data_IF_739107362142
#
_entry.id   IF_739107362142
#
_cell.length_a   1.000
_cell.length_b   1.000
_cell.length_c   1.000
_cell.angle_alpha   90.00
_cell.angle_beta   90.00
_cell.angle_gamma   90.00
#
_symmetry.space_group_name_H-M   'P 1'
#
loop_
_entity.id
_entity.type
_entity.pdbx_description
1 polymer ?
#
# COMPACT_ATOMS: atom_id res chain seq x y z
N UNK A 1 -18.79 -31.84 12.98
CA UNK A 1 -18.71 -31.84 12.19
C UNK A 1 -17.97 -30.49 11.05
N UNK A 2 -19.25 -29.79 11.70
CA UNK A 2 -18.38 -28.00 11.13
C UNK A 2 -16.84 -27.34 11.08
N UNK A 3 -16.50 -28.20 12.14
CA UNK A 3 -14.96 -27.79 12.23
C UNK A 3 -14.19 -28.46 10.89
N UNK A 4 -14.28 -29.47 10.88
CA UNK A 4 -13.86 -30.64 10.33
C UNK A 4 -13.57 -29.56 8.30
N UNK A 5 -15.07 -29.50 8.78
CA UNK A 5 -15.10 -28.83 7.05
C UNK A 5 -14.52 -27.48 6.82
N UNK A 6 -14.76 -26.23 7.81
CA UNK A 6 -13.98 -25.36 7.81
C UNK A 6 -12.74 -25.38 7.59
N UNK A 7 -11.85 -26.34 8.33
CA UNK A 7 -10.29 -26.80 8.34
C UNK A 7 -10.31 -27.04 6.82
N UNK A 8 -10.65 -28.57 6.51
CA UNK A 8 -10.38 -28.85 5.30
C UNK A 8 -10.66 -27.93 4.09
N UNK A 9 -11.85 -26.64 3.86
CA UNK A 9 -11.71 -26.06 2.91
C UNK A 9 -10.91 -24.57 3.13
N UNK A 10 -10.02 -24.69 3.86
CA UNK A 10 -8.85 -23.55 4.00
C UNK A 10 -7.70 -24.16 3.31
N UNK A 11 -6.48 -23.79 2.45
CA UNK A 11 -5.38 -24.14 1.82
C UNK A 11 -4.57 -24.49 3.10
N UNK A 12 -3.66 -25.34 2.87
CA UNK A 12 -2.75 -26.04 3.39
C UNK A 12 -1.64 -25.21 4.03
N UNK A 13 -1.21 -24.45 3.07
CA UNK A 13 -0.22 -23.00 3.28
C UNK A 13 -0.64 -22.41 4.50
N UNK A 14 -2.17 -22.05 4.57
CA UNK A 14 -2.50 -20.95 5.24
C UNK A 14 -3.09 -21.64 6.69
N UNK A 15 -3.16 -22.71 6.56
CA UNK A 15 -3.68 -24.27 7.59
C UNK A 15 -2.58 -23.82 8.72
N UNK A 16 -1.66 -24.00 8.94
CA UNK A 16 -0.84 -23.63 9.66
C UNK A 16 -0.46 -22.38 10.04
N UNK A 17 -0.55 -21.75 10.18
CA UNK A 17 -1.34 -20.65 10.37
C UNK A 17 -1.92 -20.04 11.28
N UNK A 18 -3.36 -20.98 11.13
CA UNK A 18 -4.24 -21.08 12.61
C UNK A 18 -3.88 -22.06 13.53
N UNK A 19 -4.16 -21.14 14.92
CA UNK A 19 -4.01 -21.94 16.09
C UNK A 19 -5.37 -22.95 16.35
N UNK A 20 -4.50 -24.19 16.59
CA UNK A 20 -5.53 -25.56 16.68
C UNK A 20 -6.65 -25.44 17.18
N UNK A 21 -8.12 -25.09 17.66
CA UNK A 21 -9.32 -24.79 17.75
C UNK A 21 -10.26 -25.63 17.81
N UNK A 22 -10.86 -26.28 18.81
CA UNK A 22 -12.35 -27.02 18.91
C UNK A 22 -13.38 -26.90 18.56
N UNK A 23 -13.55 -25.50 19.08
CA UNK A 23 -15.21 -24.57 18.44
C UNK A 23 -14.92 -24.05 17.13
N UNK A 24 -16.09 -24.08 16.41
CA UNK A 24 -16.29 -23.67 15.40
C UNK A 24 -16.36 -22.42 15.41
N UNK A 25 -16.72 -21.88 16.13
CA UNK A 25 -17.13 -20.33 16.58
C UNK A 25 -15.52 -19.66 16.38
N UNK A 26 -14.59 -19.97 17.79
CA UNK A 26 -13.83 -19.46 18.05
C UNK A 26 -12.63 -19.48 17.05
N UNK A 27 -13.04 -21.03 15.64
CA UNK A 27 -12.17 -20.63 15.05
C UNK A 27 -12.51 -19.86 13.69
N UNK A 28 -13.40 -19.74 13.77
CA UNK A 28 -13.96 -18.34 12.57
C UNK A 28 -13.41 -16.99 13.48
N UNK A 29 -13.72 -16.75 14.75
CA UNK A 29 -13.25 -15.92 15.40
C UNK A 29 -11.68 -15.24 15.31
N UNK A 30 -11.11 -16.35 15.78
CA UNK A 30 -9.38 -16.74 14.85
C UNK A 30 -8.92 -15.98 13.41
N UNK A 31 -9.81 -16.60 12.56
CA UNK A 31 -9.70 -16.13 11.26
C UNK A 31 -10.06 -14.82 10.92
N UNK A 32 -11.30 -14.83 11.24
CA UNK A 32 -11.62 -13.11 11.58
C UNK A 32 -10.90 -12.08 12.16
N UNK A 33 -9.93 -12.55 13.09
CA UNK A 33 -8.95 -11.78 13.65
C UNK A 33 -7.67 -11.38 13.23
N UNK A 34 -6.93 -13.19 12.58
CA UNK A 34 -5.68 -13.18 12.34
C UNK A 34 -5.94 -12.49 10.56
N UNK A 35 -6.61 -12.24 9.78
CA UNK A 35 -6.40 -11.85 9.05
C UNK A 35 -7.43 -10.73 8.80
N UNK A 36 -7.73 -9.42 9.76
CA UNK A 36 -8.45 -8.79 9.70
C UNK A 36 -7.50 -7.48 9.24
N UNK A 37 -8.31 -6.22 8.75
CA UNK A 37 -7.38 -5.76 8.00
C UNK A 37 -6.32 -5.21 9.04
N UNK A 38 -4.81 -5.52 8.37
CA UNK A 38 -3.79 -5.60 8.92
C UNK A 38 -2.96 -4.47 8.14
N UNK A 39 -3.09 -3.31 9.41
CA UNK A 39 -2.55 -1.98 9.03
C UNK A 39 -0.95 -2.38 8.31
N UNK A 40 -0.52 -3.52 8.18
CA UNK A 40 0.96 -3.56 7.85
C UNK A 40 0.45 -4.39 6.26
N UNK A 41 -0.40 -4.86 6.13
CA UNK A 41 -1.09 -5.35 4.51
C UNK A 41 -1.33 -4.02 3.88
N UNK A 42 -2.37 -2.94 4.89
CA UNK A 42 -2.50 -1.85 3.61
C UNK A 42 -1.87 -1.04 3.60
N UNK A 43 -0.55 -0.67 4.44
CA UNK A 43 0.83 -0.31 4.47
C UNK A 43 1.63 -0.63 3.53
N UNK A 44 1.35 -1.76 3.13
CA UNK A 44 2.52 -2.43 2.06
C UNK A 44 1.63 -2.44 0.87
N UNK A 45 0.55 -2.54 0.68
CA UNK A 45 -0.09 -2.23 -0.61
C UNK A 45 -0.16 -0.63 -0.96
N UNK A 46 -0.27 0.06 0.07
CA UNK A 46 -0.40 1.34 -0.37
C UNK A 46 0.99 1.89 -1.12
N UNK A 47 2.06 1.29 -0.31
CA UNK A 47 3.39 1.41 -0.48
C UNK A 47 3.71 1.07 -2.39
N UNK A 48 3.36 -0.10 -2.49
CA UNK A 48 3.61 -0.90 -3.31
C UNK A 48 2.75 0.27 -4.57
N UNK A 49 1.88 0.70 -4.16
CA UNK A 49 1.04 1.41 -5.21
C UNK A 49 1.44 2.66 -5.42
N UNK A 50 2.69 3.64 -4.50
CA UNK A 50 3.09 4.30 -4.76
C UNK A 50 4.02 4.84 -5.54
N UNK A 51 5.18 3.87 -5.25
CA UNK A 51 6.43 3.62 -5.94
C UNK A 51 5.88 2.66 -7.22
N UNK A 52 5.04 2.17 -7.83
CA UNK A 52 4.32 1.56 -9.22
C UNK A 52 4.06 2.71 -9.73
N UNK A 53 3.32 3.33 -9.57
CA UNK A 53 2.61 4.62 -10.00
C UNK A 53 3.74 5.47 -11.33
N UNK A 54 3.08 5.57 -12.39
CA UNK A 54 3.64 6.07 -13.30
C UNK A 54 2.81 7.12 -13.64
N UNK A 55 2.99 8.26 -14.22
CA UNK A 55 2.03 9.18 -15.08
C UNK A 55 2.27 8.47 -16.38
N UNK A 56 0.66 8.81 -17.26
CA UNK A 56 0.43 8.28 -18.27
C UNK A 56 0.16 9.45 -19.17
N UNK A 57 0.03 10.59 -18.88
CA UNK A 57 -0.14 11.42 -20.14
C UNK A 57 -1.83 11.76 -19.88
N UNK A 58 -2.84 11.01 -19.86
CA UNK A 58 -4.20 11.01 -20.04
C UNK A 58 -4.81 11.78 -18.28
N UNK A 59 -4.71 12.06 -17.10
CA UNK A 59 -5.07 12.70 -16.34
C UNK A 59 -3.87 14.10 -16.46
N UNK A 60 -4.85 15.10 -15.72
CA UNK A 60 -3.90 16.42 -15.46
C UNK A 60 -2.91 16.06 -14.73
N UNK A 61 -1.65 16.58 -14.64
CA UNK A 61 -0.69 16.51 -14.12
C UNK A 61 -0.67 17.15 -12.01
N UNK A 62 -1.90 18.05 -11.85
CA UNK A 62 -2.41 18.60 -11.10
C UNK A 62 -2.77 17.06 -10.26
N UNK A 63 -3.73 16.55 -10.74
CA UNK A 63 -4.47 15.43 -10.27
C UNK A 63 -3.93 14.12 -10.04
N UNK A 64 -2.80 13.63 -10.69
CA UNK A 64 -1.93 12.84 -10.53
C UNK A 64 -1.19 12.70 -9.30
N UNK A 65 -0.85 14.54 -8.85
CA UNK A 65 0.28 14.91 -7.93
C UNK A 65 -0.91 14.81 -6.33
N UNK A 66 -1.94 15.09 -6.63
CA UNK A 66 -3.15 14.92 -5.82
C UNK A 66 -3.24 13.48 -5.24
N UNK A 67 -3.21 12.40 -5.97
CA UNK A 67 -3.38 11.38 -6.19
C UNK A 67 -2.69 10.91 -5.53
N UNK A 68 -1.02 10.92 -5.79
CA UNK A 68 0.15 10.36 -4.68
C UNK A 68 -0.11 11.21 -3.81
N UNK A 69 -0.11 12.48 -3.02
CA UNK A 69 -0.34 13.27 -2.00
C UNK A 69 -1.74 12.49 -0.77
N UNK A 70 -2.81 11.69 -1.65
CA UNK A 70 -3.75 11.27 -1.04
C UNK A 70 -3.31 10.10 -0.56
N UNK A 71 -2.33 9.21 -0.96
CA UNK A 71 -1.86 8.50 -0.92
C UNK A 71 -0.58 8.26 0.50
N UNK A 72 0.09 9.51 0.29
CA UNK A 72 0.93 9.78 1.28
C UNK A 72 0.33 9.82 2.71
N UNK A 73 -0.89 10.74 2.61
CA UNK A 73 -1.94 11.05 3.85
C UNK A 73 -2.25 9.90 4.27
N UNK A 74 -2.98 8.61 3.60
CA UNK A 74 -3.25 7.76 4.22
C UNK A 74 -2.16 6.67 5.07
N UNK A 75 -0.39 6.98 4.59
CA UNK A 75 0.15 6.04 4.90
C UNK A 75 0.36 6.81 6.49
N UNK A 76 0.47 8.25 6.84
CA UNK A 76 0.63 8.93 7.69
C UNK A 76 -0.72 8.42 8.70
N UNK A 77 -1.95 8.57 8.33
CA UNK A 77 -3.00 7.73 9.06
C UNK A 77 -2.58 6.45 9.60
N UNK A 78 -1.81 5.60 8.97
CA UNK A 78 -1.56 4.59 9.55
C UNK A 78 -0.04 4.37 10.27
N UNK A 79 0.26 6.14 10.63
CA UNK A 79 1.56 6.04 11.30
C UNK A 79 2.81 5.41 11.14
N UNK A 80 2.77 5.58 9.36
CA UNK A 80 4.16 5.66 8.63
C UNK A 80 4.28 7.39 7.75
N UNK A 81 4.99 7.79 8.25
CA UNK A 81 5.07 9.36 7.70
C UNK A 81 6.38 9.21 6.85
N UNK A 82 5.68 9.76 5.56
CA UNK A 82 7.16 10.35 4.18
C UNK A 82 7.09 11.85 4.44
N UNK A 83 8.61 12.18 4.42
CA UNK A 83 8.86 13.52 4.33
C UNK A 83 8.24 14.13 2.90
N UNK A 84 7.85 15.36 2.61
CA UNK A 84 7.53 15.92 1.46
C UNK A 84 8.82 15.98 0.87
N UNK A 85 10.01 15.79 0.70
CA UNK A 85 10.86 15.90 -0.28
C UNK A 85 11.03 14.43 -0.61
N UNK A 86 10.67 13.37 0.21
CA UNK A 86 10.51 12.11 -0.20
C UNK A 86 9.11 12.06 -1.69
N UNK A 87 8.41 12.73 -1.41
CA UNK A 87 7.07 12.76 -2.39
C UNK A 87 7.19 13.70 -3.60
N UNK A 88 7.82 14.45 -3.06
CA UNK A 88 8.15 15.48 -4.44
C UNK A 88 9.54 14.59 -5.47
N UNK A 89 10.29 13.72 -4.83
CA UNK A 89 11.52 13.37 -5.44
C UNK A 89 10.40 11.45 -6.11
N UNK A 90 9.44 11.09 -5.67
CA UNK A 90 8.37 10.19 -6.04
C UNK A 90 7.72 10.52 -7.36
N UNK A 91 7.34 11.95 -7.27
CA UNK A 91 6.76 12.44 -8.31
C UNK A 91 7.29 12.53 -9.53
N UNK A 92 8.74 13.17 -9.33
CA UNK A 92 9.93 13.21 -10.53
C UNK A 92 10.10 12.05 -11.17
N UNK A 93 10.18 10.75 -10.50
CA UNK A 93 10.83 9.70 -10.87
C UNK A 93 9.79 9.13 -11.98
N UNK A 94 8.37 9.22 -11.50
CA UNK A 94 7.18 8.79 -12.13
C UNK A 94 6.57 9.11 -13.17
N UNK A 95 7.62 10.76 -13.69
CA UNK A 95 6.75 11.21 -14.75
C UNK A 95 8.01 10.38 -15.98
N UNK A 96 7.24 10.75 -17.32
CA UNK A 96 7.65 10.15 -18.44
C UNK A 96 8.79 11.33 -18.95
N UNK A 97 9.71 10.30 -19.64
CA UNK A 97 10.63 11.59 -20.52
C UNK A 97 10.41 12.87 -21.21
N UNK A 98 9.46 12.94 -21.30
CA UNK A 98 8.60 13.94 -21.69
C UNK A 98 8.87 16.03 -21.24
N UNK A 99 8.45 14.86 -19.40
CA UNK A 99 8.96 16.14 -18.56
C UNK A 99 10.52 16.27 -17.84
N UNK A 100 11.33 15.68 -19.05
CA UNK A 100 13.15 16.23 -18.69
C UNK A 100 13.06 17.45 -18.12
N UNK A 101 13.15 18.69 -18.64
CA UNK A 101 13.45 19.53 -18.86
C UNK A 101 13.05 20.45 -16.80
N UNK A 102 11.54 19.33 -16.63
CA UNK A 102 11.50 19.65 -15.15
C UNK A 102 11.80 19.20 -14.28
N UNK A 103 12.40 18.08 -14.35
CA UNK A 103 13.14 17.06 -13.55
C UNK A 103 14.66 18.19 -13.42
N UNK A 104 14.92 18.40 -14.61
CA UNK A 104 16.42 19.29 -14.45
C UNK A 104 16.56 20.34 -14.09
N UNK A 105 15.24 21.17 -14.10
CA UNK A 105 14.79 22.83 -13.91
C UNK A 105 14.56 22.21 -11.89
N UNK A 106 14.70 21.20 -11.40
CA UNK A 106 13.97 21.13 -10.14
C UNK A 106 15.75 20.37 -8.84
N UNK A 107 16.41 19.76 -10.28
CA UNK A 107 17.56 19.38 -9.43
C UNK A 107 18.74 20.76 -9.49
N UNK A 108 18.38 21.74 -10.32
CA UNK A 108 19.56 22.76 -10.52
C UNK A 108 18.85 24.05 -9.79
N UNK A 109 17.81 23.95 -8.77
CA UNK A 109 17.26 24.64 -7.88
C UNK A 109 18.40 24.70 -6.61
N UNK A 110 19.18 25.80 -6.55
CA UNK A 110 19.92 25.71 -5.20
C UNK A 110 19.16 25.70 -3.89
N UNK A 111 19.13 24.50 -3.26
CA UNK A 111 18.55 24.53 -1.82
C UNK A 111 18.93 26.36 -1.15
N UNK A 112 17.17 26.48 -0.78
CA UNK A 112 17.05 27.88 0.06
C UNK A 112 17.69 28.21 0.81
#
# INVERSE_FOLDING_TARGET
>A
MSLMIMKHSIPEAIRGAIPEETQAKAFLDQIANRFAANEKVETSTILSKLVSMRYKGKKNIREYIMEMSNLVTRLKALKLELSEDILVHLVLISLPTQFSPFKISYNTQKEK
#
